data_IF_339484121785
#
_entry.id   IF_339484121785
#
_cell.length_a   1.000
_cell.length_b   1.000
_cell.length_c   1.000
_cell.angle_alpha   90.00
_cell.angle_beta   90.00
_cell.angle_gamma   90.00
#
_symmetry.space_group_name_H-M   'P 1'
#
loop_
_entity.id
_entity.type
_entity.pdbx_description
1 polymer ?
#
# COMPACT_ATOMS: atom_id res chain seq x y z
N UNK A 1 -21.79 27.69 5.44
CA UNK A 1 -21.00 27.99 4.68
C UNK A 1 -19.80 26.84 5.40
N UNK A 2 -18.99 26.20 4.75
CA UNK A 2 -17.76 25.66 4.62
C UNK A 2 -16.89 26.66 4.53
N UNK A 3 -16.01 26.49 6.21
CA UNK A 3 -15.41 27.38 6.54
C UNK A 3 -14.20 27.44 5.51
N UNK A 4 -13.59 27.80 5.11
CA UNK A 4 -12.59 27.96 3.80
C UNK A 4 -11.07 28.48 4.79
N UNK A 5 -10.04 28.15 4.44
CA UNK A 5 -8.70 28.60 5.02
C UNK A 5 -7.23 28.36 4.54
N UNK A 6 -6.86 29.03 4.41
CA UNK A 6 -5.55 28.82 3.20
C UNK A 6 -4.35 28.48 4.15
N UNK A 7 -3.23 27.48 3.73
CA UNK A 7 -2.48 27.10 4.69
C UNK A 7 -1.37 27.03 3.28
N UNK A 8 -0.29 27.45 4.09
CA UNK A 8 0.99 27.78 3.08
C UNK A 8 1.26 26.65 3.57
N UNK A 9 1.92 25.39 2.42
CA UNK A 9 3.06 24.49 3.03
C UNK A 9 3.68 24.49 2.11
N UNK A 10 4.71 24.90 2.24
CA UNK A 10 6.37 24.93 2.28
C UNK A 10 6.31 26.67 1.17
N UNK A 11 6.50 26.67 0.01
CA UNK A 11 5.90 27.99 -0.63
C UNK A 11 4.76 28.15 -1.25
N UNK A 12 3.49 27.05 -1.28
CA UNK A 12 2.35 27.02 -2.20
C UNK A 12 0.99 27.30 -0.88
N UNK A 13 -0.11 27.80 -1.85
CA UNK A 13 -1.51 28.11 -1.08
C UNK A 13 -1.87 27.25 -1.09
N UNK A 14 -2.35 26.96 -0.57
CA UNK A 14 -4.05 25.44 -0.48
C UNK A 14 -4.90 25.65 0.18
N UNK A 15 -5.92 26.31 -0.68
CA UNK A 15 -7.30 26.28 -0.07
C UNK A 15 -7.76 25.27 0.26
N UNK A 16 -8.37 24.54 1.88
CA UNK A 16 -8.43 24.10 2.44
C UNK A 16 -9.79 24.30 3.17
N UNK A 17 -10.84 23.23 3.22
CA UNK A 17 -12.03 23.86 3.95
C UNK A 17 -12.37 22.79 4.99
N UNK A 18 -13.47 22.96 5.57
CA UNK A 18 -14.09 21.27 6.51
C UNK A 18 -12.97 20.96 7.26
N UNK A 19 -12.43 21.40 7.97
CA UNK A 19 -11.64 20.53 8.56
C UNK A 19 -12.08 19.88 9.81
N UNK A 20 -13.34 20.34 10.16
CA UNK A 20 -13.70 19.91 11.30
C UNK A 20 -14.66 18.76 10.83
N UNK A 21 -14.54 18.43 9.47
CA UNK A 21 -15.29 17.12 8.88
C UNK A 21 -14.73 15.82 9.85
N UNK A 22 -15.69 15.01 10.24
CA UNK A 22 -15.60 14.04 10.47
C UNK A 22 -15.30 12.85 9.74
N UNK A 23 -14.16 12.15 9.42
CA UNK A 23 -14.21 11.58 7.81
C UNK A 23 -14.19 9.98 8.79
N UNK A 24 -13.58 10.00 9.65
CA UNK A 24 -14.29 8.18 10.73
C UNK A 24 -15.45 8.58 12.01
N UNK A 25 -16.22 8.08 11.65
CA UNK A 25 -17.18 8.68 12.65
C UNK A 25 -16.90 7.87 14.20
N UNK A 26 -16.66 6.36 14.20
CA UNK A 26 -16.73 5.58 15.44
C UNK A 26 -15.89 6.30 16.12
N UNK A 27 -14.52 7.23 16.25
CA UNK A 27 -13.30 7.51 16.47
C UNK A 27 -13.53 8.90 16.61
N UNK A 28 -14.40 9.84 15.91
CA UNK A 28 -14.46 11.50 15.77
C UNK A 28 -12.80 12.16 14.89
N UNK A 29 -12.55 10.93 13.98
CA UNK A 29 -11.48 11.29 13.37
C UNK A 29 -11.63 12.31 12.43
N UNK A 30 -11.12 13.54 12.14
CA UNK A 30 -11.65 14.41 11.46
C UNK A 30 -10.38 15.11 9.95
N UNK A 31 -11.27 15.73 9.01
CA UNK A 31 -10.12 15.83 7.98
C UNK A 31 -8.86 16.94 8.10
N UNK A 32 -9.00 17.32 9.27
CA UNK A 32 -7.83 18.38 9.73
C UNK A 32 -6.36 16.92 10.60
N UNK A 33 -7.55 16.22 11.38
CA UNK A 33 -6.09 15.40 11.77
C UNK A 33 -5.75 14.23 10.35
N UNK A 34 -6.37 14.17 9.39
CA UNK A 34 -6.02 13.48 8.31
C UNK A 34 -4.52 14.18 7.71
N UNK A 35 -5.12 15.48 7.34
CA UNK A 35 -3.85 16.33 6.68
C UNK A 35 -2.68 16.10 7.47
N UNK A 36 -3.16 16.67 9.13
CA UNK A 36 -1.97 17.07 10.03
C UNK A 36 -1.13 15.32 10.13
N UNK A 37 -2.14 14.04 9.74
CA UNK A 37 -0.68 12.66 9.91
C UNK A 37 -0.51 12.60 8.48
N UNK A 38 -0.60 13.15 7.63
CA UNK A 38 -0.17 13.11 5.93
C UNK A 38 0.95 14.09 6.06
N UNK A 39 1.07 15.37 6.76
CA UNK A 39 2.27 16.53 7.27
C UNK A 39 3.21 15.34 7.96
N UNK A 40 3.03 14.77 8.98
CA UNK A 40 4.01 14.76 9.66
C UNK A 40 4.76 13.07 9.28
N UNK A 41 4.10 12.37 8.55
CA UNK A 41 4.28 11.08 7.97
C UNK A 41 5.19 11.14 6.91
N UNK A 42 4.96 12.23 5.94
CA UNK A 42 5.49 12.86 4.69
C UNK A 42 6.73 13.01 4.55
N UNK A 43 7.69 12.81 5.51
CA UNK A 43 9.45 12.47 5.21
C UNK A 43 9.58 11.16 5.14
N UNK A 44 9.01 10.35 5.40
CA UNK A 44 8.92 9.01 5.30
C UNK A 44 8.06 8.22 3.98
N UNK A 45 6.59 9.28 3.99
CA UNK A 45 6.47 8.90 3.09
C UNK A 45 6.34 8.68 1.80
N UNK A 46 6.89 10.65 1.59
CA UNK A 46 7.11 10.74 0.02
C UNK A 46 7.98 9.55 -0.50
N UNK A 47 9.03 9.46 -0.24
CA UNK A 47 9.81 8.16 -1.28
C UNK A 47 9.03 7.44 -1.78
N UNK A 48 8.08 7.04 -1.16
CA UNK A 48 7.42 5.85 -1.87
C UNK A 48 6.35 6.13 -2.61
N UNK A 49 6.09 7.56 -2.77
CA UNK A 49 5.11 8.24 -3.61
C UNK A 49 5.47 8.51 -4.80
N UNK A 50 6.90 8.95 -4.92
CA UNK A 50 7.47 9.65 -5.70
C UNK A 50 7.60 8.60 -7.20
N UNK A 51 7.15 9.87 -8.03
CA UNK A 51 7.30 8.81 -9.36
C UNK A 51 6.37 7.78 -9.63
N UNK A 52 5.88 7.68 -8.75
CA UNK A 52 4.62 6.57 -8.64
C UNK A 52 3.52 7.12 -9.42
N UNK A 53 2.73 6.53 -10.23
CA UNK A 53 1.53 6.70 -10.49
C UNK A 53 0.46 6.70 -9.72
N UNK A 54 -0.29 7.46 -8.80
CA UNK A 54 -1.24 7.44 -8.00
C UNK A 54 -2.23 7.37 -8.63
N UNK A 55 -3.43 6.06 -7.73
CA UNK A 55 -4.98 6.17 -7.94
C UNK A 55 -4.76 6.55 -6.53
N UNK A 56 -5.89 8.36 -6.80
CA UNK A 56 -6.48 8.23 -5.22
C UNK A 56 -8.15 7.61 -4.72
N UNK A 57 -8.53 7.02 -3.77
CA UNK A 57 -9.73 6.58 -3.49
C UNK A 57 -9.94 7.70 -2.03
N UNK A 58 -11.28 8.35 -2.43
CA UNK A 58 -11.58 9.43 -2.04
C UNK A 58 -13.02 9.20 -1.39
N UNK A 59 -13.17 9.47 -0.16
CA UNK A 59 -14.24 9.77 0.68
C UNK A 59 -14.82 10.97 1.03
N UNK A 60 -15.34 11.52 0.16
CA UNK A 60 -15.53 12.63 0.34
C UNK A 60 -16.81 13.05 1.58
N UNK A 61 -17.49 11.98 2.06
CA UNK A 61 -18.45 12.27 3.13
C UNK A 61 -18.28 10.95 4.27
N UNK A 62 -16.75 10.56 4.21
CA UNK A 62 -16.02 9.39 5.21
C UNK A 62 -16.27 8.43 4.70
N UNK A 63 -15.83 7.63 5.80
CA UNK A 63 -15.30 6.13 5.65
C UNK A 63 -16.70 5.24 5.91
N UNK A 64 -18.09 6.06 6.23
CA UNK A 64 -19.42 4.95 6.10
C UNK A 64 -19.83 5.39 4.85
N UNK A 65 -19.68 6.69 3.95
CA UNK A 65 -20.06 7.14 3.16
C UNK A 65 -19.48 6.86 1.80
N UNK A 66 -20.09 7.09 0.24
CA UNK A 66 -19.99 6.50 -1.02
C UNK A 66 -18.17 6.77 -1.53
N UNK A 67 -17.35 5.91 -1.80
CA UNK A 67 -15.91 6.46 -2.28
C UNK A 67 -15.90 6.20 -3.83
N UNK A 68 -15.19 7.16 -4.36
CA UNK A 68 -14.48 6.57 -5.43
C UNK A 68 -13.08 6.44 -6.03
N UNK A 69 -12.89 5.73 -6.66
CA UNK A 69 -11.40 5.74 -7.28
C UNK A 69 -11.17 6.84 -8.37
N UNK A 70 -10.69 7.24 -8.58
CA UNK A 70 -9.72 8.83 -9.13
C UNK A 70 -8.77 8.36 -9.32
N UNK A 71 -8.58 7.86 -10.61
CA UNK A 71 -7.38 7.13 -11.51
C UNK A 71 -6.70 7.97 -12.14
N UNK A 72 -7.72 8.91 -12.84
CA UNK A 72 -7.35 10.37 -14.34
C UNK A 72 -7.54 11.50 -12.96
N UNK A 73 -6.25 11.91 -13.18
CA UNK A 73 -6.27 13.31 -12.09
C UNK A 73 -6.61 14.35 -12.69
N UNK A 74 -7.54 15.37 -11.65
CA UNK A 74 -8.83 15.92 -11.80
C UNK A 74 -7.97 16.88 -13.07
N UNK A 75 -8.86 17.74 -13.42
CA UNK A 75 -8.34 18.82 -14.49
C UNK A 75 -8.15 20.19 -14.10
N UNK A 76 -9.29 20.65 -12.83
CA UNK A 76 -9.04 21.17 -12.43
C UNK A 76 -7.76 21.49 -11.02
N UNK A 77 -7.25 20.75 -10.78
CA UNK A 77 -5.61 20.81 -10.14
C UNK A 77 -5.54 21.63 -9.93
N UNK A 78 -4.61 22.12 -9.27
CA UNK A 78 -3.58 23.10 -9.24
C UNK A 78 -1.96 22.99 -10.25
N UNK A 79 -1.69 23.73 -11.10
CA UNK A 79 -0.91 24.00 -11.99
C UNK A 79 0.51 23.33 -11.54
N UNK A 80 0.47 23.28 -9.96
CA UNK A 80 1.99 22.16 -9.93
C UNK A 80 2.20 20.90 -9.71
N UNK A 81 0.52 20.58 -9.42
CA UNK A 81 0.73 19.00 -9.23
C UNK A 81 0.74 18.12 -10.64
N UNK A 82 2.22 17.42 -10.62
CA UNK A 82 2.10 17.01 -11.83
C UNK A 82 1.66 15.51 -12.38
N UNK A 83 2.05 15.54 -13.14
CA UNK A 83 1.11 13.79 -13.48
C UNK A 83 2.07 13.10 -14.59
N UNK A 84 1.44 11.67 -14.78
CA UNK A 84 1.98 10.68 -15.57
C UNK A 84 1.43 10.19 -16.45
N UNK A 85 1.56 10.41 -17.70
CA UNK A 85 0.47 9.90 -18.83
C UNK A 85 0.83 8.25 -18.83
N UNK A 86 -0.40 7.50 -18.80
CA UNK A 86 0.25 6.01 -18.87
C UNK A 86 -1.31 5.93 -19.88
N UNK A 87 -1.06 4.89 -20.78
CA UNK A 87 -2.12 3.90 -21.61
C UNK A 87 -3.17 3.43 -20.62
N UNK A 88 -4.12 3.42 -20.64
CA UNK A 88 -5.35 2.67 -19.94
C UNK A 88 -6.07 1.80 -20.96
N UNK A 89 -5.73 0.93 -20.85
CA UNK A 89 -6.20 -0.62 -21.88
C UNK A 89 -7.81 -0.09 -21.97
N UNK A 90 -8.35 -0.59 -20.57
CA UNK A 90 -9.80 -0.81 -20.48
C UNK A 90 -10.83 0.82 -21.15
N UNK A 91 -9.90 2.29 -20.82
CA UNK A 91 -10.45 3.06 -21.54
C UNK A 91 -10.70 3.36 -22.54
N UNK A 92 -9.30 2.73 -23.50
CA UNK A 92 -8.57 2.95 -24.89
C UNK A 92 -8.32 4.16 -25.17
N UNK A 93 -7.77 5.08 -23.96
CA UNK A 93 -6.78 6.04 -24.25
C UNK A 93 -5.80 6.36 -23.43
N UNK A 94 -4.81 7.62 -23.55
CA UNK A 94 -3.92 7.99 -22.59
C UNK A 94 -4.52 9.21 -20.79
N UNK A 95 -4.42 8.33 -20.02
CA UNK A 95 -4.99 8.48 -18.45
C UNK A 95 -3.63 9.58 -17.79
N UNK A 96 -4.01 10.63 -17.22
CA UNK A 96 -2.93 11.38 -16.73
C UNK A 96 -3.02 11.15 -15.30
N UNK A 97 -2.04 10.01 -14.82
CA UNK A 97 -2.22 9.83 -13.46
C UNK A 97 -1.32 10.83 -12.43
N UNK A 98 -2.31 11.40 -11.77
CA UNK A 98 -1.74 12.49 -10.12
C UNK A 98 -0.08 12.09 -10.09
N UNK A 99 0.91 12.57 -9.59
CA UNK A 99 2.15 12.26 -9.29
C UNK A 99 2.41 13.09 -7.91
N UNK A 100 2.56 12.59 -6.57
CA UNK A 100 2.56 12.89 -5.32
C UNK A 100 4.02 13.23 -5.08
N UNK A 101 4.63 14.16 -4.97
CA UNK A 101 5.85 14.80 -5.70
C UNK A 101 6.26 15.37 -4.36
N UNK A 102 5.78 15.91 -3.70
CA UNK A 102 6.02 16.87 -2.78
C UNK A 102 4.93 16.53 -1.47
N UNK A 103 5.31 17.57 -0.27
CA UNK A 103 4.45 18.05 0.86
C UNK A 103 2.73 18.45 0.34
N UNK A 104 2.83 19.56 -0.58
CA UNK A 104 1.99 20.13 -1.16
C UNK A 104 1.07 19.90 -1.82
N UNK A 105 1.49 17.81 -2.37
CA UNK A 105 0.65 17.73 -3.47
C UNK A 105 -0.36 16.52 -2.43
N UNK A 106 1.03 15.91 -1.67
CA UNK A 106 -0.09 15.12 -0.54
C UNK A 106 -0.86 15.62 0.21
N UNK A 107 -0.77 17.12 1.21
CA UNK A 107 -1.80 17.74 1.63
C UNK A 107 -3.14 18.21 0.48
N UNK A 108 -2.65 18.39 -0.64
CA UNK A 108 -3.89 18.61 -1.32
C UNK A 108 -4.79 17.87 -1.92
N UNK A 109 -4.29 16.15 -2.19
CA UNK A 109 -4.96 14.91 -2.11
C UNK A 109 -5.39 14.81 -0.71
N UNK A 110 -4.85 14.88 0.36
CA UNK A 110 -5.48 14.94 1.70
C UNK A 110 -6.84 15.49 1.67
N UNK A 111 -6.53 16.85 1.44
CA UNK A 111 -7.90 18.05 1.57
C UNK A 111 -9.21 17.31 0.36
N UNK A 112 -8.81 16.59 -0.25
CA UNK A 112 -9.73 16.51 -1.26
C UNK A 112 -10.30 15.14 -0.80
N UNK A 113 -10.44 14.71 0.61
CA UNK A 113 -10.77 13.44 1.21
C UNK A 113 -10.06 12.19 0.44
N UNK A 114 -8.70 12.59 -0.08
CA UNK A 114 -8.47 11.10 -0.56
C UNK A 114 -7.69 10.21 0.94
N UNK A 115 -8.61 9.21 1.14
CA UNK A 115 -7.55 8.75 2.29
C UNK A 115 -6.90 7.14 1.75
N UNK A 116 -6.93 6.37 0.44
CA UNK A 116 -6.15 5.51 0.62
C UNK A 116 -5.31 5.77 -0.70
N UNK A 117 -4.06 5.93 -0.47
CA UNK A 117 -2.96 6.30 -1.41
C UNK A 117 -2.76 4.88 -1.92
N UNK A 118 -3.14 4.70 -3.37
CA UNK A 118 -2.80 3.47 -4.06
C UNK A 118 -1.76 3.70 -5.34
N UNK A 119 -0.71 3.00 -5.34
CA UNK A 119 0.50 3.20 -6.27
C UNK A 119 0.50 2.04 -7.06
N UNK A 120 1.54 2.27 -8.54
CA UNK A 120 1.94 1.38 -9.08
C UNK A 120 3.07 1.07 -8.44
N UNK A 121 3.37 -0.19 -8.86
CA UNK A 121 4.59 -0.99 -8.61
C UNK A 121 5.89 -0.67 -9.51
N UNK A 122 5.29 0.18 -10.13
CA UNK A 122 6.77 1.01 -11.36
C UNK A 122 6.21 2.05 -11.20
N UNK A 123 7.45 2.69 -11.67
CA UNK A 123 7.37 4.22 -11.77
C UNK A 123 7.40 5.06 -13.04
N UNK A 124 6.81 6.01 -13.06
CA UNK A 124 6.48 6.67 -14.05
C UNK A 124 7.85 6.56 -15.29
N UNK A 125 8.85 6.96 -15.16
CA UNK A 125 9.76 6.63 -15.76
C UNK A 125 9.79 5.43 -17.08
N UNK A 126 9.37 4.35 -16.50
CA UNK A 126 9.05 2.87 -17.37
C UNK A 126 7.77 1.94 -16.63
N UNK A 127 6.75 2.82 -16.84
CA UNK A 127 5.55 1.40 -16.17
C UNK A 127 5.76 0.43 -16.33
N UNK A 128 6.07 -0.15 -17.58
CA UNK A 128 6.36 -1.81 -17.68
C UNK A 128 7.22 -2.37 -16.78
N UNK A 129 8.01 -1.57 -15.60
CA UNK A 129 9.14 -2.04 -15.41
C UNK A 129 8.88 -1.74 -13.77
N UNK A 130 8.21 -3.23 -13.17
CA UNK A 130 8.21 -2.95 -11.93
C UNK A 130 9.51 -2.57 -10.99
N UNK A 131 9.46 -1.69 -9.47
CA UNK A 131 10.48 -1.88 -8.64
C UNK A 131 10.60 -3.03 -8.04
N UNK A 132 9.26 -3.62 -7.74
CA UNK A 132 9.23 -4.71 -6.76
C UNK A 132 8.46 -5.77 -7.06
N UNK A 133 8.61 -6.97 -6.43
CA UNK A 133 7.26 -7.71 -6.48
C UNK A 133 7.22 -7.90 -5.06
N UNK A 134 5.65 -8.01 -5.23
CA UNK A 134 4.62 -8.09 -3.64
C UNK A 134 3.82 -9.49 -3.57
N UNK A 135 3.72 -9.81 -2.79
CA UNK A 135 2.34 -11.11 -2.11
C UNK A 135 1.68 -10.11 -1.11
N UNK A 136 0.49 -10.30 -1.30
CA UNK A 136 -0.85 -9.77 -0.52
C UNK A 136 -1.24 -10.81 -0.29
N UNK A 137 -1.07 -11.10 1.48
CA UNK A 137 -1.42 -12.38 2.23
C UNK A 137 -3.15 -12.02 2.65
N UNK A 138 -3.71 -12.15 2.00
CA UNK A 138 -5.42 -12.24 2.16
C UNK A 138 -5.89 -13.45 2.90
N UNK A 139 -6.41 -13.30 4.37
CA UNK A 139 -6.92 -14.05 5.14
C UNK A 139 -8.68 -14.33 4.68
N UNK A 140 -8.90 -15.81 4.53
CA UNK A 140 -10.37 -15.84 4.86
C UNK A 140 -10.80 -16.02 5.48
N UNK A 141 -12.28 -15.37 6.62
CA UNK A 141 -12.74 -16.05 7.53
C UNK A 141 -12.71 -17.31 7.76
N UNK A 142 -12.68 -18.11 9.17
CA UNK A 142 -12.11 -17.45 10.51
C UNK A 142 -10.65 -17.04 10.51
N UNK A 143 -9.87 -17.08 9.18
CA UNK A 143 -8.52 -16.86 9.23
C UNK A 143 -8.50 -15.10 9.64
N UNK A 144 -7.24 -14.75 9.95
CA UNK A 144 -6.71 -13.68 10.21
C UNK A 144 -5.60 -13.02 10.25
N UNK A 145 -4.61 -12.31 10.23
CA UNK A 145 -3.55 -11.73 10.38
C UNK A 145 -1.91 -12.50 10.76
N UNK A 146 -3.12 -13.15 11.92
CA UNK A 146 -2.31 -14.50 12.65
C UNK A 146 -1.75 -15.68 11.76
N UNK A 147 -2.70 -15.74 10.95
CA UNK A 147 -2.18 -16.98 10.04
C UNK A 147 -1.62 -16.30 8.86
N UNK A 148 -1.78 -14.65 8.35
CA UNK A 148 -0.70 -14.61 7.63
C UNK A 148 0.60 -14.33 7.96
N UNK A 149 0.84 -14.20 9.50
CA UNK A 149 2.25 -14.38 9.44
C UNK A 149 3.01 -15.38 9.64
N UNK A 150 2.15 -16.48 9.89
CA UNK A 150 2.85 -17.82 9.42
C UNK A 150 2.87 -18.24 7.56
N UNK A 151 2.33 -17.64 7.17
CA UNK A 151 2.64 -17.78 5.30
C UNK A 151 3.94 -16.54 5.21
N UNK A 152 3.25 -15.70 5.91
CA UNK A 152 4.47 -14.31 5.10
C UNK A 152 5.83 -14.79 6.18
N UNK A 153 6.20 -15.61 6.87
CA UNK A 153 7.42 -15.86 7.38
C UNK A 153 7.62 -17.35 6.71
N UNK A 154 6.69 -18.35 6.24
CA UNK A 154 7.36 -19.06 5.40
C UNK A 154 7.63 -18.49 3.87
N UNK A 155 7.06 -18.09 3.43
CA UNK A 155 7.12 -17.08 1.78
C UNK A 155 8.54 -16.26 2.17
N UNK A 156 8.70 -15.76 3.43
CA UNK A 156 9.99 -14.75 3.64
C UNK A 156 11.60 -15.90 3.44
N UNK A 157 11.23 -17.01 4.49
CA UNK A 157 12.51 -18.57 4.12
C UNK A 157 12.63 -18.87 2.52
N UNK A 158 11.45 -18.91 1.46
CA UNK A 158 11.69 -19.28 0.67
C UNK A 158 12.09 -17.94 -0.26
N UNK A 159 11.91 -17.10 -0.17
CA UNK A 159 12.77 -15.77 -0.98
C UNK A 159 13.90 -15.92 -0.31
N UNK A 160 14.68 -15.87 1.39
CA UNK A 160 15.78 -15.58 1.60
C UNK A 160 16.57 -17.35 0.95
N UNK A 161 15.99 -18.41 0.61
CA UNK A 161 16.88 -19.60 -0.30
C UNK A 161 16.83 -18.99 -1.32
N UNK A 162 15.82 -17.87 -2.31
CA UNK A 162 16.95 -18.07 -3.39
C UNK A 162 17.73 -16.49 -3.50
N UNK A 163 17.76 -15.96 -1.89
CA UNK A 163 19.01 -14.79 -2.13
C UNK A 163 18.23 -13.87 -2.49
N UNK A 164 16.73 -13.62 -2.13
CA UNK A 164 15.84 -12.56 -2.25
C UNK A 164 15.85 -11.99 -0.57
N UNK A 165 15.76 -10.62 -0.38
CA UNK A 165 15.85 -9.87 0.58
C UNK A 165 13.97 -9.67 1.02
N UNK A 166 13.35 -9.54 1.72
CA UNK A 166 12.01 -9.28 1.76
C UNK A 166 11.91 -8.82 3.44
N UNK A 167 10.73 -7.60 2.85
CA UNK A 167 10.26 -6.63 3.72
C UNK A 167 8.63 -6.97 3.75
N UNK A 168 8.46 -6.50 5.09
CA UNK A 168 6.52 -7.14 5.26
C UNK A 168 5.85 -5.71 5.69
N UNK A 169 4.95 -5.64 5.64
CA UNK A 169 3.97 -4.43 5.66
C UNK A 169 2.74 -5.15 6.05
N UNK A 170 1.81 -4.45 7.45
CA UNK A 170 0.28 -4.61 7.11
C UNK A 170 -0.16 -3.97 6.30
N UNK A 171 -1.25 -4.43 5.62
CA UNK A 171 -2.37 -3.99 4.89
C UNK A 171 -3.15 -2.71 5.58
N UNK A 172 -2.82 -2.59 6.59
CA UNK A 172 -3.62 -1.64 7.72
C UNK A 172 -5.14 -2.37 7.19
N UNK A 173 -5.86 -3.21 6.95
CA UNK A 173 -7.41 -3.96 7.25
C UNK A 173 -7.13 -5.12 7.63
N UNK A 174 -6.94 -6.26 6.96
CA UNK A 174 -7.34 -8.00 7.56
C UNK A 174 -5.98 -8.73 7.13
N UNK A 175 -4.85 -8.65 6.17
CA UNK A 175 -4.04 -9.08 5.51
C UNK A 175 -2.53 -8.40 6.17
N UNK A 176 -1.34 -9.23 5.94
CA UNK A 176 -0.12 -8.65 5.31
C UNK A 176 0.08 -8.34 3.98
N UNK A 177 1.57 -7.79 3.77
CA UNK A 177 2.15 -8.06 2.74
C UNK A 177 3.30 -7.73 2.58
N UNK A 178 4.33 -8.50 2.01
CA UNK A 178 5.84 -9.05 1.78
C UNK A 178 5.83 -8.37 0.22
N UNK A 179 6.93 -7.45 0.50
CA UNK A 179 7.70 -6.81 -0.64
C UNK A 179 9.29 -7.47 -0.75
N UNK A 180 9.16 -7.48 -2.29
CA UNK A 180 10.76 -7.93 -2.71
C UNK A 180 11.02 -6.96 -3.48
N UNK A 181 11.92 -6.25 -2.96
CA UNK A 181 12.63 -5.02 -4.05
C UNK A 181 13.44 -5.16 -4.82
N UNK A 182 13.12 -5.16 -6.35
CA UNK A 182 13.96 -5.82 -7.87
C UNK A 182 15.08 -4.59 -7.81
N UNK A 183 14.22 -3.28 -8.14
CA UNK A 183 14.77 -1.85 -8.65
C UNK A 183 15.89 -2.01 -9.78
N UNK A 184 15.78 -3.19 -10.53
CA UNK A 184 16.54 -3.81 -11.48
C UNK A 184 15.93 -3.85 -12.38
N UNK A 185 16.38 -4.14 -14.26
CA UNK A 185 15.44 -3.81 -15.02
C UNK A 185 14.75 -5.48 -15.16
N UNK A 186 13.51 -5.69 -14.85
CA UNK A 186 12.56 -6.67 -14.72
C UNK A 186 11.21 -6.65 -15.61
N UNK A 187 10.64 -6.99 -15.84
CA UNK A 187 9.10 -7.02 -16.63
C UNK A 187 8.34 -7.65 -15.49
N UNK A 188 6.72 -7.38 -15.75
CA UNK A 188 5.70 -7.37 -15.26
C UNK A 188 5.44 -9.34 -15.15
N UNK A 189 5.59 -9.25 -16.02
CA UNK A 189 5.71 -10.86 -16.58
C UNK A 189 6.50 -11.63 -15.50
N UNK A 190 7.78 -11.61 -15.56
CA UNK A 190 8.67 -12.43 -14.57
C UNK A 190 8.37 -12.04 -13.27
N UNK A 191 7.98 -10.87 -12.78
CA UNK A 191 7.10 -11.03 -11.12
C UNK A 191 6.08 -12.21 -11.08
N UNK A 192 5.16 -11.74 -12.41
CA UNK A 192 4.18 -12.73 -12.03
C UNK A 192 3.71 -13.83 -12.25
N UNK A 193 4.99 -14.50 -12.66
CA UNK A 193 5.46 -15.99 -12.91
C UNK A 193 5.60 -16.30 -11.57
N UNK A 194 7.29 -15.83 -10.84
CA UNK A 194 7.81 -16.12 -10.08
C UNK A 194 7.09 -15.76 -8.97
N UNK A 195 6.46 -14.82 -8.64
CA UNK A 195 5.62 -15.10 -7.56
C UNK A 195 4.37 -15.71 -7.53
N UNK A 196 3.12 -15.99 -8.70
CA UNK A 196 2.67 -17.39 -8.76
C UNK A 196 3.42 -18.59 -8.90
N UNK A 197 4.74 -18.84 -9.34
CA UNK A 197 4.81 -20.30 -8.70
C UNK A 197 5.37 -20.56 -7.17
N UNK A 198 5.73 -19.73 -6.74
CA UNK A 198 5.75 -18.98 -4.85
C UNK A 198 4.75 -19.46 -4.13
N UNK A 199 3.52 -18.82 -4.89
CA UNK A 199 2.14 -19.01 -4.16
C UNK A 199 1.52 -20.81 -4.34
N UNK A 200 1.48 -21.04 -5.31
CA UNK A 200 1.55 -22.83 -5.35
C UNK A 200 2.29 -23.95 -5.03
N UNK A 201 3.74 -23.26 -4.83
CA UNK A 201 4.71 -24.11 -3.82
C UNK A 201 4.03 -24.29 -2.62
N UNK A 202 3.59 -22.98 -2.35
CA UNK A 202 3.12 -22.89 -0.13
C UNK A 202 1.72 -23.33 -0.56
N UNK A 203 0.91 -23.46 -1.35
CA UNK A 203 -0.37 -24.08 -1.50
C UNK A 203 0.01 -25.95 -1.51
N UNK A 204 0.69 -26.13 -2.15
CA UNK A 204 1.34 -28.43 -2.33
C UNK A 204 1.92 -28.02 -0.91
N UNK A 205 2.65 -27.61 -0.48
CA UNK A 205 3.12 -27.93 1.13
C UNK A 205 2.17 -27.57 2.49
N UNK A 206 1.50 -26.84 2.14
CA UNK A 206 0.63 -26.49 3.06
C UNK A 206 -0.81 -25.78 2.68
N UNK A 207 -1.39 -27.10 2.08
CA UNK A 207 -3.09 -26.58 1.31
C UNK A 207 -3.81 -26.66 2.17
N UNK A 208 -3.82 -26.83 3.55
CA UNK A 208 -4.53 -26.72 4.60
C UNK A 208 -4.83 -25.07 5.28
N UNK A 209 -4.08 -24.43 4.97
CA UNK A 209 -3.66 -22.67 5.33
C UNK A 209 -3.25 -22.08 4.27
N UNK A 210 -2.65 -22.41 3.16
CA UNK A 210 -2.74 -21.25 2.55
C UNK A 210 -3.77 -22.20 0.68
N UNK A 211 -3.93 -20.61 -0.23
CA UNK A 211 -4.85 -21.09 -1.01
C UNK A 211 -3.95 -20.22 -2.41
N UNK A 212 -3.50 -20.33 -3.95
CA UNK A 212 -3.07 -19.66 -4.70
C UNK A 212 -4.15 -19.58 -5.26
N UNK A 213 -5.45 -20.21 -5.59
CA UNK A 213 -6.53 -19.71 -6.15
C UNK A 213 -7.66 -18.58 -5.92
N UNK A 214 -7.44 -17.83 -6.76
CA UNK A 214 -8.10 -16.39 -6.87
C UNK A 214 -10.08 -16.42 -6.54
N UNK A 215 -10.26 -17.74 -6.69
CA UNK A 215 -11.87 -18.06 -5.95
C UNK A 215 -12.05 -17.62 -4.73
N UNK A 216 -13.01 -16.76 -4.27
CA UNK A 216 -12.97 -16.57 -2.49
C UNK A 216 -13.94 -17.90 -1.86
N UNK A 217 -14.52 -18.73 -2.72
CA UNK A 217 -15.26 -19.53 -2.36
C UNK A 217 -14.05 -20.92 -1.46
N UNK A 218 -12.81 -20.96 -2.19
CA UNK A 218 -12.18 -21.80 -1.30
C UNK A 218 -10.85 -21.34 -0.28
N UNK A 219 -11.29 -19.56 -0.18
CA UNK A 219 -10.53 -19.48 1.26
C UNK A 219 -10.79 -19.41 2.28
N UNK A 220 -11.81 -19.86 2.62
CA UNK A 220 -12.69 -19.88 4.08
C UNK A 220 -11.57 -20.77 4.73
N UNK A 221 -11.13 -20.17 6.15
CA UNK A 221 -10.06 -20.94 6.62
C UNK A 221 -8.73 -20.70 6.44
N UNK A 222 -8.28 -20.29 5.36
CA UNK A 222 -6.89 -19.95 4.80
C UNK A 222 -6.57 -18.63 3.75
N UNK A 223 -5.71 -18.58 3.67
CA UNK A 223 -4.58 -17.19 3.50
C UNK A 223 -4.42 -17.27 2.20
N UNK A 224 -5.29 -16.34 1.23
CA UNK A 224 -4.70 -16.32 -0.15
C UNK A 224 -3.52 -15.46 -0.15
N UNK A 225 -2.52 -16.71 -1.08
CA UNK A 225 -1.24 -15.83 -1.56
C UNK A 225 -1.44 -14.81 -2.80
N UNK A 226 -2.17 -13.69 -2.90
CA UNK A 226 -2.30 -12.73 -4.16
C UNK A 226 -1.04 -12.47 -4.93
N UNK A 227 -0.54 -13.63 -5.64
CA UNK A 227 0.58 -13.21 -6.68
C UNK A 227 -0.01 -12.18 -7.67
N UNK A 228 -1.67 -12.44 -8.04
CA UNK A 228 -1.87 -11.40 -9.01
C UNK A 228 -1.82 -9.65 -8.73
N UNK A 229 -1.40 -9.44 -8.09
CA UNK A 229 -0.87 -7.67 -7.50
C UNK A 229 0.14 -7.31 -8.11
N UNK A 230 1.13 -8.19 -8.67
CA UNK A 230 2.09 -7.96 -10.05
C UNK A 230 1.80 -8.21 -11.54
N UNK A 231 0.68 -7.10 -11.28
CA UNK A 231 0.02 -6.78 -12.89
C UNK A 231 0.26 -5.43 -12.97
N UNK A 232 0.71 -5.09 -14.14
CA UNK A 232 0.73 -3.32 -14.34
C UNK A 232 -0.05 -3.00 -14.22
N UNK A 233 -1.97 -3.13 -14.43
CA UNK A 233 -2.86 -2.27 -14.18
C UNK A 233 -3.39 -2.34 -12.98
N UNK A 234 -2.67 -3.34 -12.04
CA UNK A 234 -2.94 -3.24 -10.79
C UNK A 234 -2.29 -2.09 -9.58
N UNK A 235 -2.71 -1.64 -8.49
CA UNK A 235 -2.03 -0.88 -7.83
C UNK A 235 -2.43 -1.29 -6.34
N UNK A 236 -1.38 -1.15 -5.74
CA UNK A 236 -1.23 -1.91 -4.14
C UNK A 236 -1.46 -0.31 -3.01
N UNK A 237 -1.83 -0.69 -1.99
CA UNK A 237 -1.82 0.15 -0.94
C UNK A 237 -0.65 0.62 -0.51
N UNK A 238 -0.02 1.93 -0.78
CA UNK A 238 0.97 2.72 -0.27
C UNK A 238 0.92 2.20 0.95
N UNK A 239 2.54 2.12 1.38
CA UNK A 239 2.84 2.83 2.81
C UNK A 239 2.66 3.53 3.64
N UNK A 240 2.27 3.62 4.43
CA UNK A 240 2.14 4.80 5.22
C UNK A 240 1.00 5.60 5.10
N UNK A 241 0.12 4.76 4.11
CA UNK A 241 -1.53 5.39 3.87
C UNK A 241 -2.25 4.55 4.80
N UNK A 242 -3.14 5.71 4.81
CA UNK A 242 -4.59 5.49 5.83
C UNK A 242 -5.17 4.71 5.15
N UNK A 243 -6.21 3.53 5.66
CA UNK A 243 -7.57 2.77 5.18
C UNK A 243 -8.44 2.78 5.24
N UNK A 244 -9.30 3.39 4.76
CA UNK A 244 -11.15 3.75 4.85
C UNK A 244 -11.51 2.48 5.85
N UNK A 245 -11.64 2.05 6.80
CA UNK A 245 -11.71 1.55 7.80
C UNK A 245 -12.95 1.95 8.56
N UNK A 246 -13.24 1.16 9.62
CA UNK A 246 -14.12 2.34 10.86
C UNK A 246 -13.03 3.21 11.90
N UNK A 247 -11.67 2.50 11.86
CA UNK A 247 -10.63 3.63 12.38
C UNK A 247 -9.36 3.87 11.56
N UNK A 248 -8.68 4.96 12.05
CA UNK A 248 -7.95 5.73 10.45
C UNK A 248 -6.49 4.84 10.98
N UNK A 249 -6.86 2.98 10.61
CA UNK A 249 -5.95 2.33 10.69
C UNK A 249 -4.79 2.80 9.18
N UNK A 250 -3.56 2.68 8.99
CA UNK A 250 -2.15 2.33 8.16
C UNK A 250 -1.79 0.98 8.04
N UNK A 251 -1.51 1.13 6.65
CA UNK A 251 -0.77 0.63 6.15
C UNK A 251 0.49 0.07 6.35
N UNK A 252 1.15 -0.57 7.53
CA UNK A 252 2.33 0.00 8.35
C UNK A 252 3.49 -0.80 8.30
N UNK A 253 5.03 -0.60 7.40
CA UNK A 253 5.78 -1.30 8.28
C UNK A 253 6.26 -1.88 9.55
N UNK A 254 6.28 -3.29 9.39
CA UNK A 254 6.65 -4.09 10.49
C UNK A 254 7.87 -4.63 10.07
N UNK A 255 8.54 -5.06 11.57
CA UNK A 255 9.80 -6.36 11.44
C UNK A 255 9.50 -7.69 11.26
N UNK A 256 9.94 -8.30 11.07
CA UNK A 256 10.24 -9.93 11.05
C UNK A 256 9.81 -10.10 12.65
N UNK A 257 10.37 -9.59 13.48
CA UNK A 257 10.44 -9.78 14.85
C UNK A 257 8.71 -9.62 15.10
N UNK A 258 8.16 -8.38 14.49
CA UNK A 258 6.63 -7.96 14.85
C UNK A 258 5.46 -8.97 14.77
N UNK A 259 6.15 -9.62 13.08
CA UNK A 259 5.06 -10.68 12.72
C UNK A 259 5.18 -11.70 13.46
N UNK A 260 6.53 -12.74 14.17
CA UNK A 260 6.95 -13.58 15.00
C UNK A 260 6.31 -13.56 15.78
N UNK A 261 6.19 -12.28 16.52
CA UNK A 261 5.76 -12.11 18.27
C UNK A 261 3.81 -12.18 17.56
N UNK A 262 3.30 -11.54 16.56
CA UNK A 262 2.32 -11.38 16.60
C UNK A 262 1.47 -13.09 16.41
N UNK A 263 2.46 -14.12 15.57
CA UNK A 263 2.14 -15.24 15.74
C UNK A 263 2.29 -16.23 16.96
N UNK A 264 2.99 -15.98 17.59
CA UNK A 264 3.73 -16.39 19.00
C UNK A 264 2.58 -16.42 19.72
N UNK A 265 2.10 -15.22 19.93
CA UNK A 265 0.79 -14.62 20.87
C UNK A 265 -0.22 -14.50 20.65
N UNK A 266 -0.33 -15.26 19.36
CA UNK A 266 -1.68 -15.39 18.37
C UNK A 266 -2.89 -14.21 18.45
N UNK A 267 -1.88 -12.72 18.41
CA UNK A 267 -2.94 -11.58 19.10
C UNK A 267 -2.79 -10.95 17.84
N UNK A 268 -3.46 -10.96 16.54
CA UNK A 268 -3.29 -9.90 15.35
C UNK A 268 -3.55 -8.61 15.73
N UNK A 269 -4.51 -7.75 17.28
CA UNK A 269 -4.23 -6.86 17.25
C UNK A 269 -2.83 -5.65 17.74
N UNK A 270 -1.65 -6.41 17.73
CA UNK A 270 -0.22 -6.34 17.85
C UNK A 270 0.08 -5.85 16.42
N UNK A 271 -0.03 -6.34 15.39
CA UNK A 271 -0.12 -5.60 13.64
C UNK A 271 -1.50 -4.92 13.11
N UNK A 272 -1.83 -4.20 14.25
CA UNK A 272 -2.96 -3.27 14.25
C UNK A 272 -2.37 -1.74 14.42
N UNK A 273 -2.56 -0.77 13.57
CA UNK A 273 -1.71 0.56 14.00
C UNK A 273 -2.73 1.63 13.41
N UNK A 274 -2.68 2.52 14.16
CA UNK A 274 -3.60 3.61 14.04
C UNK A 274 -2.68 4.96 13.63
N UNK A 275 -3.02 5.72 13.21
CA UNK A 275 -2.37 7.01 12.71
C UNK A 275 -1.14 7.57 13.41
N UNK A 276 -1.32 7.92 15.13
CA UNK A 276 -0.98 8.13 16.08
C UNK A 276 0.38 6.86 16.36
N UNK A 277 0.10 5.92 17.23
CA UNK A 277 0.98 4.59 16.63
C UNK A 277 1.95 4.46 15.91
N UNK A 278 1.25 4.83 13.98
CA UNK A 278 2.58 5.06 13.04
C UNK A 278 3.37 6.27 13.52
N UNK A 279 3.17 7.72 13.67
CA UNK A 279 3.77 8.87 13.48
C UNK A 279 4.66 8.04 15.17
N UNK A 280 4.37 7.62 15.80
CA UNK A 280 5.65 7.03 17.45
C UNK A 280 6.75 6.16 16.82
N UNK A 281 5.76 5.36 15.62
CA UNK A 281 6.53 4.29 15.28
C UNK A 281 7.74 4.98 14.32
N UNK A 282 7.65 5.38 13.73
CA UNK A 282 8.32 6.27 12.64
C UNK A 282 9.09 7.63 12.92
N UNK A 283 8.82 7.97 14.57
CA UNK A 283 9.56 8.97 15.15
C UNK A 283 11.26 8.38 15.94
N UNK A 284 10.94 6.53 16.24
CA UNK A 284 11.58 5.56 16.90
C UNK A 284 12.41 4.66 15.97
N UNK A 285 12.00 4.54 15.28
CA UNK A 285 12.42 2.97 14.03
C UNK A 285 12.61 4.23 12.64
N UNK A 286 12.60 5.36 12.23
CA UNK A 286 12.52 6.25 11.56
C UNK A 286 11.80 5.22 10.24
N UNK A 287 12.70 5.22 9.03
CA UNK A 287 12.12 4.12 7.92
C UNK A 287 12.38 2.74 7.48
N UNK A 288 11.33 2.02 8.00
CA UNK A 288 11.48 1.11 7.97
C UNK A 288 11.73 0.16 6.10
N UNK A 289 10.90 0.84 5.65
CA UNK A 289 10.61 0.74 4.40
C UNK A 289 11.44 0.99 3.23
N UNK A 290 12.41 2.24 3.96
CA UNK A 290 12.66 2.10 2.61
C UNK A 290 14.12 1.64 1.89
N UNK A 291 14.53 0.28 2.26
CA UNK A 291 14.93 -0.38 1.55
C UNK A 291 14.35 -0.72 0.23
N UNK A 292 13.31 -0.62 0.30
CA UNK A 292 11.90 -0.90 -0.40
C UNK A 292 12.42 -0.07 -1.84
N UNK A 293 12.61 1.12 -1.27
CA UNK A 293 13.00 2.04 -2.70
C UNK A 293 14.92 2.14 -3.12
N UNK A 294 15.53 1.12 -2.41
CA UNK A 294 17.05 1.46 -3.15
C UNK A 294 18.01 0.01 -3.28
N UNK A 295 17.14 -1.04 -2.37
CA UNK A 295 17.58 -2.40 -2.57
C UNK A 295 17.42 -2.86 -4.26
N UNK A 296 18.58 -2.95 -4.74
CA UNK A 296 19.11 -3.77 -6.26
C UNK A 296 19.06 -5.14 -5.88
N UNK A 297 18.08 -5.96 -6.58
CA UNK A 297 18.05 -7.46 -5.93
C UNK A 297 17.76 -8.21 -7.62
N UNK A 298 18.34 -9.44 -7.85
CA UNK A 298 17.69 -9.38 -9.13
C UNK A 298 16.80 -10.84 -9.38
N UNK A 299 16.05 -11.10 -9.85
CA UNK A 299 15.69 -12.21 -9.85
C UNK A 299 16.22 -13.52 -10.30
N UNK A 300 16.06 -14.72 -9.86
CA UNK A 300 16.83 -15.79 -10.34
C UNK A 300 16.68 -16.33 -11.98
N UNK A 301 17.53 -16.77 -12.69
CA UNK A 301 17.18 -17.25 -14.02
C UNK A 301 16.42 -18.44 -14.62
N UNK A 302 16.78 -19.17 -13.27
CA UNK A 302 16.08 -19.91 -12.94
C UNK A 302 15.27 -20.42 -11.06
N UNK A 303 14.78 -21.01 -11.03
CA UNK A 303 14.11 -21.72 -9.85
C UNK A 303 14.10 -23.06 -9.62
N UNK A 304 14.14 -23.39 -8.28
CA UNK A 304 13.72 -25.07 -8.08
C UNK A 304 13.11 -24.63 -6.75
N UNK A 305 12.26 -25.04 -6.86
CA UNK A 305 11.14 -25.13 -5.73
C UNK A 305 11.02 -26.41 -4.79
#
# INVERSE_FOLDING_TARGET
MPRKAELIVEDRKIQISNLDKVLYPKVGFTKGQIIDYYIRVAPVLLPHLKDRPLTMKRYPDGVEGEFFYEKNCPVHRPKWVKTARVWSESNNRMMNYCLAQDLPTLVWAANLADLELHTSLARKSNIKRPTMMVFDLDPGVPADIVQCCQVGIWLSDLLLKMKLKSFAKTSGSKGLQVYVPLNTPVTFDQTKDLSRALAQHLETDHGDLVTSNMSKAVRKGKVFVDWSQNDEHKTTICVYSLRAKEEPTVSTPVTWDDVENCLKKKKADLLKFRSEKVLARVEKLRDLFEPVEELKQKLPKKWKL
#
